data_IF_943409408205
#
_entry.id   IF_943409408205
#
_cell.length_a   1.000
_cell.length_b   1.000
_cell.length_c   1.000
_cell.angle_alpha   90.00
_cell.angle_beta   90.00
_cell.angle_gamma   90.00
#
_symmetry.space_group_name_H-M   'P 1'
#
loop_
_entity.id
_entity.type
_entity.pdbx_description
1 polymer ?
#
# COMPACT_ATOMS: atom_id res chain seq x y z
N UNK A 1 -36.56 3.10 -4.57
CA UNK A 1 -36.42 3.68 -5.83
C UNK A 1 -34.97 3.28 -6.77
N UNK A 2 -34.75 3.61 -8.01
CA UNK A 2 -33.98 2.67 -9.00
C UNK A 2 -32.52 3.04 -8.70
N UNK A 3 -32.35 4.34 -8.04
CA UNK A 3 -30.84 4.78 -7.58
C UNK A 3 -30.41 4.19 -6.48
N UNK A 4 -31.22 4.18 -5.40
CA UNK A 4 -30.74 3.42 -4.30
C UNK A 4 -30.60 1.49 -4.93
N UNK A 5 -31.09 1.14 -5.33
CA UNK A 5 -31.09 -0.38 -5.74
C UNK A 5 -29.82 -0.76 -6.44
N UNK A 6 -30.00 0.56 -7.67
CA UNK A 6 -28.47 0.46 -8.68
C UNK A 6 -27.14 0.47 -7.88
N UNK A 7 -27.14 1.44 -6.60
CA UNK A 7 -25.75 1.71 -5.66
C UNK A 7 -25.52 0.36 -5.15
N UNK A 8 -26.26 -0.30 -3.84
CA UNK A 8 -26.71 -1.01 -3.55
C UNK A 8 -26.11 -2.50 -4.26
N UNK A 9 -26.24 -2.55 -5.36
CA UNK A 9 -25.58 -3.47 -6.58
C UNK A 9 -24.07 -3.50 -6.93
N UNK A 10 -24.39 -2.51 -7.30
CA UNK A 10 -22.30 -2.15 -7.47
C UNK A 10 -22.02 -1.89 -6.53
N UNK A 11 -22.42 -1.26 -5.00
CA UNK A 11 -21.45 -1.78 -3.83
C UNK A 11 -21.31 -3.65 -3.81
N UNK A 12 -22.55 -4.24 -4.01
CA UNK A 12 -22.18 -6.11 -3.91
C UNK A 12 -20.92 -6.22 -5.05
N UNK A 13 -21.03 -5.79 -6.03
CA UNK A 13 -19.82 -6.39 -7.32
C UNK A 13 -18.82 -6.08 -6.77
N UNK A 14 -18.63 -4.28 -6.28
CA UNK A 14 -16.66 -4.25 -6.05
C UNK A 14 -16.68 -5.21 -4.85
N UNK A 15 -17.23 -5.62 -3.94
CA UNK A 15 -17.20 -6.27 -2.61
C UNK A 15 -16.63 -7.44 -2.70
N UNK A 16 -17.69 -8.26 -4.26
CA UNK A 16 -17.10 -9.44 -4.42
C UNK A 16 -15.92 -9.89 -5.67
N UNK A 17 -15.49 -8.57 -5.52
CA UNK A 17 -14.04 -8.60 -6.55
C UNK A 17 -13.16 -9.09 -5.61
N UNK A 18 -11.67 -9.92 -6.67
CA UNK A 18 -10.44 -9.86 -5.59
C UNK A 18 -9.71 -8.65 -5.04
N UNK A 19 -9.05 -8.42 -4.50
CA UNK A 19 -8.62 -7.24 -3.76
C UNK A 19 -7.10 -7.14 -4.53
N UNK A 20 -6.73 -6.68 -6.05
CA UNK A 20 -5.82 -6.49 -6.08
C UNK A 20 -4.93 -6.00 -5.50
N UNK A 21 -3.55 -6.30 -4.27
CA UNK A 21 -2.64 -5.67 -3.68
C UNK A 21 -1.42 -5.34 -3.88
N UNK A 22 -0.81 -4.21 -4.75
CA UNK A 22 0.39 -4.14 -4.46
C UNK A 22 0.79 -4.56 -5.83
N UNK A 23 0.05 -4.74 -6.88
CA UNK A 23 1.11 -5.20 -8.11
C UNK A 23 2.04 -4.78 -8.91
N UNK A 24 2.01 -3.15 -8.72
CA UNK A 24 3.05 -2.44 -9.67
C UNK A 24 3.92 -2.91 -8.70
N UNK A 25 4.16 -2.64 -6.97
CA UNK A 25 5.11 -2.58 -6.27
C UNK A 25 5.99 -4.33 -6.86
N UNK A 26 4.58 -5.33 -6.50
CA UNK A 26 5.15 -6.34 -6.77
C UNK A 26 6.26 -6.68 -7.92
N UNK A 27 5.45 -6.13 -9.26
CA UNK A 27 6.00 -6.15 -10.44
C UNK A 27 7.98 -6.07 -10.02
N UNK A 28 8.33 -4.81 -9.44
CA UNK A 28 9.85 -4.59 -9.06
C UNK A 28 10.04 -5.52 -8.19
N UNK A 29 9.44 -5.82 -7.26
CA UNK A 29 10.21 -6.78 -6.11
C UNK A 29 10.35 -8.26 -6.88
N UNK A 30 9.40 -8.67 -7.99
CA UNK A 30 9.64 -9.94 -8.73
C UNK A 30 10.98 -9.95 -9.62
N UNK A 31 11.29 -8.81 -10.16
CA UNK A 31 12.02 -9.04 -11.35
C UNK A 31 13.47 -8.41 -10.78
N UNK A 32 13.40 -7.97 -9.43
CA UNK A 32 15.31 -7.95 -8.68
C UNK A 32 16.19 -8.47 -9.03
N UNK A 33 16.17 -9.58 -9.30
CA UNK A 33 16.81 -10.96 -9.63
C UNK A 33 17.40 -10.93 -11.08
N UNK A 34 16.61 -9.83 -12.00
CA UNK A 34 17.18 -9.40 -13.21
C UNK A 34 18.28 -8.18 -13.26
N UNK A 35 18.45 -7.80 -12.19
CA UNK A 35 19.34 -6.38 -12.32
C UNK A 35 20.50 -6.48 -11.42
N UNK A 36 21.56 -6.08 -11.85
CA UNK A 36 22.32 -6.42 -10.60
C UNK A 36 22.15 -5.73 -9.44
N UNK A 37 23.30 -6.17 -8.42
CA UNK A 37 23.12 -6.03 -6.99
C UNK A 37 23.02 -4.79 -6.61
N UNK A 38 24.06 -3.97 -7.46
CA UNK A 38 23.93 -2.64 -6.63
C UNK A 38 22.56 -1.91 -7.28
N UNK A 39 22.14 -2.02 -8.96
CA UNK A 39 20.46 -1.61 -8.66
C UNK A 39 19.90 -1.87 -7.73
N UNK A 40 19.61 -3.68 -7.70
CA UNK A 40 18.51 -4.17 -6.69
C UNK A 40 18.43 -3.36 -5.40
N UNK A 41 19.69 -2.83 -4.86
CA UNK A 41 19.90 -2.33 -3.67
C UNK A 41 19.19 -0.50 -3.67
N UNK A 42 19.46 -0.01 -5.00
CA UNK A 42 18.80 1.61 -5.74
C UNK A 42 17.32 1.32 -5.58
N UNK A 43 16.63 -0.11 -6.78
CA UNK A 43 15.62 0.22 -6.11
C UNK A 43 14.79 -0.45 -4.84
N UNK A 44 15.48 -0.74 -4.14
CA UNK A 44 14.81 -0.98 -2.65
C UNK A 44 14.71 0.12 -2.08
N UNK A 45 15.64 1.13 -1.89
CA UNK A 45 15.71 2.00 -1.09
C UNK A 45 14.60 3.35 -2.02
N UNK A 46 14.60 2.76 -3.03
CA UNK A 46 13.47 3.90 -3.77
C UNK A 46 12.06 3.35 -3.53
N UNK A 47 11.80 2.20 -3.21
CA UNK A 47 10.55 1.93 -3.02
C UNK A 47 10.32 1.88 -1.37
N UNK A 48 11.62 2.03 -0.50
CA UNK A 48 11.46 2.48 1.00
C UNK A 48 10.64 4.16 0.96
N UNK A 49 11.55 4.68 0.45
CA UNK A 49 11.27 6.45 0.24
C UNK A 49 9.67 6.33 -0.17
N UNK A 50 9.57 6.09 -1.38
CA UNK A 50 7.91 6.15 -1.60
C UNK A 50 6.70 5.53 -0.73
N UNK A 51 7.32 4.58 -0.24
CA UNK A 51 6.38 4.29 1.20
C UNK A 51 6.55 5.42 2.08
N UNK A 52 7.96 5.67 2.54
CA UNK A 52 7.69 6.77 3.58
C UNK A 52 6.70 8.06 3.29
N UNK A 53 7.37 8.57 1.87
CA UNK A 53 6.81 9.66 1.33
C UNK A 53 4.60 9.58 1.65
N UNK A 54 4.16 8.12 1.08
CA UNK A 54 2.58 8.12 1.27
C UNK A 54 2.22 8.25 2.39
N UNK A 55 3.17 7.32 3.17
CA UNK A 55 2.76 7.17 5.19
C UNK A 55 2.66 8.57 5.31
N UNK A 56 3.69 9.45 5.16
CA UNK A 56 3.83 10.81 5.19
C UNK A 56 2.43 11.63 4.94
N UNK A 57 2.13 11.19 4.21
CA UNK A 57 1.23 12.25 3.05
C UNK A 57 -0.25 11.57 4.07
N UNK A 58 -0.57 10.16 3.99
CA UNK A 58 -1.58 9.35 5.03
C UNK A 58 -1.79 10.28 6.41
N UNK A 59 -0.59 10.51 6.90
CA UNK A 59 -0.77 11.12 7.96
C UNK A 59 -1.50 12.39 8.12
N UNK A 60 -0.49 13.30 7.47
CA UNK A 60 -0.88 14.91 7.26
C UNK A 60 -2.51 14.59 7.02
N UNK A 61 -3.00 13.89 5.98
CA UNK A 61 -4.41 14.18 5.88
C UNK A 61 -5.45 13.47 6.85
N UNK A 62 -4.56 12.68 7.30
CA UNK A 62 -5.79 12.11 8.97
C UNK A 62 -5.65 12.65 10.09
N UNK A 63 -4.78 13.92 9.79
CA UNK A 63 -4.96 15.12 10.90
C UNK A 63 -5.84 15.47 10.64
N UNK A 64 -5.71 16.18 9.47
CA UNK A 64 -6.55 17.50 8.49
C UNK A 64 -8.04 17.08 8.15
N UNK A 65 -8.66 15.92 8.46
CA UNK A 65 -9.48 15.49 8.42
C UNK A 65 -9.89 13.97 9.83
N UNK A 66 -9.36 14.73 10.82
CA UNK A 66 -9.89 13.86 12.13
C UNK A 66 -11.75 14.00 12.39
N UNK A 67 -12.22 15.04 12.17
CA UNK A 67 -13.30 15.34 12.35
C UNK A 67 -14.55 14.77 11.67
N UNK A 68 -14.33 13.84 10.19
CA UNK A 68 -14.87 13.41 9.16
C UNK A 68 -15.69 12.13 10.07
N UNK A 69 -16.66 11.55 9.13
CA UNK A 69 -17.36 10.03 10.01
C UNK A 69 -16.11 9.23 9.96
N UNK A 70 -16.62 8.21 10.99
CA UNK A 70 -15.44 7.17 11.52
C UNK A 70 -15.17 5.96 9.57
N UNK A 71 -16.27 5.91 8.91
CA UNK A 71 -16.16 5.57 7.45
C UNK A 71 -14.56 5.74 6.84
N UNK A 72 -14.82 7.59 6.87
CA UNK A 72 -13.42 7.76 6.25
C UNK A 72 -11.99 8.01 7.05
N UNK A 73 -12.37 8.46 8.36
CA UNK A 73 -11.27 8.46 9.43
C UNK A 73 -10.78 6.56 9.52
N UNK A 74 -11.56 5.48 9.46
CA UNK A 74 -10.57 4.13 9.56
C UNK A 74 -10.08 3.73 7.99
N UNK A 75 -10.44 4.27 7.01
CA UNK A 75 -9.46 4.51 5.95
C UNK A 75 -8.03 4.78 5.94
N UNK A 76 -7.66 6.17 6.87
CA UNK A 76 -6.53 6.36 6.96
C UNK A 76 -5.60 5.65 8.28
N UNK A 77 -6.18 4.84 8.90
CA UNK A 77 -5.84 4.02 9.94
C UNK A 77 -5.38 2.59 9.24
N UNK A 78 -6.08 2.35 8.52
CA UNK A 78 -6.01 0.85 7.27
C UNK A 78 -4.73 1.38 6.61
N UNK A 79 -4.80 2.55 6.20
CA UNK A 79 -3.36 2.78 5.34
C UNK A 79 -2.23 3.58 6.26
N UNK A 80 -2.68 3.76 6.97
CA UNK A 80 -0.97 3.57 8.47
C UNK A 80 -0.42 2.03 8.60
N UNK A 81 -1.50 1.09 8.61
CA UNK A 81 -1.27 -0.41 9.13
C UNK A 81 -0.50 -0.96 7.70
N UNK A 82 -0.68 -0.44 6.61
CA UNK A 82 -0.64 -1.10 5.42
C UNK A 82 1.12 -0.48 4.95
N UNK A 83 1.55 0.38 5.32
CA UNK A 83 2.57 0.98 5.09
C UNK A 83 3.45 1.13 6.17
N UNK A 84 3.18 0.22 7.73
CA UNK A 84 4.18 -0.04 8.35
C UNK A 84 4.26 -1.56 7.91
N UNK A 85 3.22 -1.80 7.29
CA UNK A 85 3.39 -3.42 7.07
C UNK A 85 4.48 -4.02 6.54
N UNK A 86 3.92 -2.97 5.28
CA UNK A 86 4.98 -2.59 4.18
C UNK A 86 6.61 -2.68 4.29
N UNK A 87 6.73 -1.51 5.58
CA UNK A 87 8.42 -1.29 5.46
C UNK A 87 8.86 -2.02 6.59
N UNK A 88 8.20 -2.86 7.46
CA UNK A 88 8.64 -3.95 8.26
C UNK A 88 9.33 -5.45 7.57
N UNK A 89 8.04 -5.31 6.38
CA UNK A 89 8.50 -6.45 5.41
C UNK A 89 9.58 -6.35 4.63
N UNK A 90 10.01 -5.05 3.91
CA UNK A 90 10.98 -4.61 3.14
C UNK A 90 12.33 -4.47 3.69
N UNK A 91 12.02 -4.48 5.54
CA UNK A 91 13.25 -4.51 6.16
C UNK A 91 14.16 -5.96 6.04
N UNK A 92 12.88 -7.26 6.21
CA UNK A 92 13.12 -8.43 6.66
C UNK A 92 13.55 -8.91 5.42
N UNK A 93 12.72 -8.29 4.05
CA UNK A 93 13.70 -8.90 2.54
C UNK A 93 14.94 -8.65 2.26
N UNK A 94 15.64 -7.30 2.49
CA UNK A 94 17.01 -6.74 2.24
C UNK A 94 17.49 -7.79 3.59
N UNK A 95 17.26 -8.11 4.60
CA UNK A 95 17.93 -8.70 5.27
C UNK A 95 18.20 -10.58 4.74
N UNK A 96 17.21 -10.65 4.44
CA UNK A 96 17.09 -12.02 3.91
C UNK A 96 17.89 -12.12 2.38
N UNK A 97 17.88 -10.98 1.70
CA UNK A 97 18.86 -10.85 0.18
C UNK A 97 20.71 -10.45 0.93
N UNK A 98 20.22 -10.03 1.80
CA UNK A 98 22.00 -10.10 2.13
C UNK A 98 22.49 -11.45 2.35
N UNK A 99 22.25 -12.18 3.01
CA UNK A 99 22.81 -13.61 3.42
C UNK A 99 22.76 -14.47 2.21
N UNK A 100 21.91 -14.07 1.00
CA UNK A 100 22.37 -14.62 -0.16
C UNK A 100 23.37 -14.21 -1.06
#
# INVERSE_FOLDING_TARGET
MKGKEYFEKLMFTYASQDVPLLFDFNVVIANLNKVSSNEAIKLIAQLRESIKISAKANEDYAIQYATIPLVGRTIFEQQKLLYNSLLQWLDSFEAQMSKE
#
